data_IF_327114304018
#
_entry.id   IF_327114304018
#
_cell.length_a   1.000
_cell.length_b   1.000
_cell.length_c   1.000
_cell.angle_alpha   90.00
_cell.angle_beta   90.00
_cell.angle_gamma   90.00
#
_symmetry.space_group_name_H-M   'P 1'
#
loop_
_entity.id
_entity.type
_entity.pdbx_description
1 polymer ?
#
# COMPACT_ATOMS: atom_id res chain seq x y z
N UNK A 1 -46.08 2.50 3.96
CA UNK A 1 -45.10 3.21 3.42
C UNK A 1 -43.73 2.35 3.74
N UNK A 2 -44.20 1.22 2.92
CA UNK A 2 -42.66 0.46 3.43
C UNK A 2 -41.43 1.01 2.80
N UNK A 3 -40.68 1.46 3.12
CA UNK A 3 -39.31 2.06 2.71
C UNK A 3 -38.17 0.92 2.54
N UNK A 4 -38.53 0.84 0.64
CA UNK A 4 -37.42 -0.19 -0.08
C UNK A 4 -36.41 0.12 0.81
N UNK A 5 -35.54 -0.48 1.87
CA UNK A 5 -34.55 -0.54 2.08
C UNK A 5 -33.18 -1.10 0.87
N UNK A 6 -32.67 -0.22 0.05
CA UNK A 6 -31.90 -1.18 -0.97
C UNK A 6 -30.14 -1.07 0.28
N UNK A 7 -30.52 -2.28 0.51
CA UNK A 7 -29.28 -2.84 0.70
C UNK A 7 -27.93 -2.69 0.22
N UNK A 8 -27.56 -2.33 0.28
CA UNK A 8 -26.29 -1.69 -0.50
C UNK A 8 -24.94 -2.53 -0.36
N UNK A 9 -24.47 -3.49 -1.45
CA UNK A 9 -23.68 -4.95 -1.11
C UNK A 9 -22.09 -4.09 -1.21
N UNK A 10 -22.12 -4.53 -0.28
CA UNK A 10 -20.65 -4.41 0.42
C UNK A 10 -19.07 -4.99 -0.99
N UNK A 11 -18.65 -3.97 -1.46
CA UNK A 11 -17.03 -4.50 -2.38
C UNK A 11 -16.69 -5.20 -1.81
N UNK A 12 -16.66 -6.55 -1.13
CA UNK A 12 -15.48 -7.05 -0.70
C UNK A 12 -14.35 -7.76 -1.34
N UNK A 13 -12.77 -7.60 -1.43
CA UNK A 13 -11.84 -7.54 -2.30
C UNK A 13 -11.12 -9.01 -1.13
N UNK A 14 -10.97 -10.11 -2.13
CA UNK A 14 -9.71 -10.75 -0.91
C UNK A 14 -8.53 -10.61 -1.65
N UNK A 15 -7.93 -9.85 -1.49
CA UNK A 15 -6.45 -9.48 -1.76
C UNK A 15 -5.55 -10.92 -1.58
N UNK A 16 -4.58 -10.91 -2.43
CA UNK A 16 -4.05 -12.61 -2.28
C UNK A 16 -2.48 -12.48 -2.25
N UNK A 17 -1.99 -10.87 -2.68
CA UNK A 17 -1.15 -10.59 -2.20
C UNK A 17 -0.78 -9.71 -1.10
N UNK A 18 0.46 -9.82 0.44
CA UNK A 18 0.65 -8.62 1.29
C UNK A 18 0.16 -7.59 0.84
N UNK A 19 0.26 -6.36 1.89
CA UNK A 19 0.21 -4.92 1.53
C UNK A 19 1.11 -4.52 1.10
N UNK A 20 2.64 -4.78 1.49
CA UNK A 20 4.07 -4.68 1.10
C UNK A 20 4.03 -4.79 -0.38
N UNK A 21 3.61 -5.90 -0.49
CA UNK A 21 3.68 -6.56 -2.03
C UNK A 21 3.24 -5.75 -3.49
N UNK A 22 1.85 -5.34 -2.69
CA UNK A 22 1.13 -4.64 -3.99
C UNK A 22 1.10 -2.91 -3.54
N UNK A 23 2.16 -2.46 -2.87
CA UNK A 23 2.63 -1.11 -3.07
C UNK A 23 3.75 -1.03 -3.79
N UNK A 24 4.88 -2.32 -3.48
CA UNK A 24 6.10 -2.54 -3.88
C UNK A 24 5.28 -2.60 -5.77
N UNK A 25 4.82 -3.10 -6.04
CA UNK A 25 4.25 -3.41 -7.54
C UNK A 25 3.50 -1.90 -7.83
N UNK A 26 2.62 -1.12 -6.93
CA UNK A 26 2.21 0.31 -7.11
C UNK A 26 3.30 0.93 -7.67
N UNK A 27 4.72 0.86 -6.78
CA UNK A 27 5.61 1.45 -6.86
C UNK A 27 6.40 1.45 -8.03
N UNK A 28 6.52 0.33 -8.49
CA UNK A 28 7.29 0.00 -10.23
C UNK A 28 6.39 0.39 -11.09
N UNK A 29 4.77 0.19 -10.71
CA UNK A 29 4.46 0.79 -12.12
C UNK A 29 4.02 2.23 -11.70
N UNK A 30 3.93 2.74 -11.10
CA UNK A 30 3.66 4.38 -11.06
C UNK A 30 5.97 4.98 -11.52
N UNK A 31 6.88 4.31 -11.58
CA UNK A 31 8.30 4.27 -12.00
C UNK A 31 7.75 4.42 -13.47
N UNK A 32 7.59 3.15 -13.93
CA UNK A 32 7.29 3.11 -15.62
C UNK A 32 6.32 4.09 -16.04
N UNK A 33 5.27 4.69 -15.37
CA UNK A 33 4.49 5.10 -16.18
C UNK A 33 5.30 6.79 -15.80
N UNK A 34 6.23 7.30 -14.90
CA UNK A 34 6.95 8.39 -14.86
C UNK A 34 7.80 8.36 -16.25
N UNK A 35 8.30 7.02 -16.29
CA UNK A 35 9.57 6.64 -17.50
C UNK A 35 8.87 7.31 -19.15
N UNK A 36 7.66 7.00 -19.15
CA UNK A 36 6.58 7.35 -19.80
C UNK A 36 6.20 8.59 -20.43
N UNK A 37 6.20 9.47 -19.35
CA UNK A 37 5.97 11.04 -19.13
C UNK A 37 6.81 12.14 -19.39
N UNK A 38 6.90 13.26 -20.00
CA UNK A 38 7.97 13.75 -20.15
C UNK A 38 7.95 14.70 -19.12
N UNK A 39 9.06 15.13 -18.94
CA UNK A 39 9.16 15.96 -17.95
C UNK A 39 8.15 17.18 -17.42
N UNK A 40 7.88 17.31 -16.05
CA UNK A 40 7.21 17.61 -15.90
C UNK A 40 6.20 17.03 -14.50
N UNK A 41 4.66 18.04 -14.60
CA UNK A 41 4.22 18.07 -13.17
C UNK A 41 3.70 16.21 -12.60
N UNK A 42 2.64 15.90 -14.26
CA UNK A 42 2.89 14.51 -14.27
C UNK A 42 4.10 13.76 -14.03
N UNK A 43 5.00 13.70 -14.33
CA UNK A 43 6.24 13.04 -14.05
C UNK A 43 6.35 12.91 -12.85
N UNK A 44 6.51 14.30 -12.21
CA UNK A 44 6.84 14.17 -10.77
C UNK A 44 5.84 13.73 -10.06
N UNK A 45 4.31 13.80 -10.54
CA UNK A 45 3.34 13.43 -9.22
C UNK A 45 3.42 11.69 -9.25
N UNK A 46 3.70 10.69 -10.58
CA UNK A 46 4.14 9.62 -10.79
C UNK A 46 5.06 9.16 -10.02
N UNK A 47 6.48 10.04 -9.85
CA UNK A 47 7.84 9.73 -9.14
C UNK A 47 7.16 9.89 -7.30
N UNK A 48 6.81 10.54 -7.06
CA UNK A 48 6.39 11.03 -5.86
C UNK A 48 5.79 9.90 -5.20
N UNK A 49 4.66 9.52 -6.01
CA UNK A 49 3.40 8.29 -5.97
C UNK A 49 4.37 7.03 -5.48
N UNK A 50 5.11 7.17 -6.34
CA UNK A 50 6.62 5.83 -6.60
C UNK A 50 6.94 5.94 -4.75
N UNK A 51 7.46 7.21 -4.62
CA UNK A 51 8.46 6.82 -3.22
C UNK A 51 7.66 6.84 -2.12
N UNK A 52 6.56 7.38 -2.16
CA UNK A 52 5.41 7.09 -1.23
C UNK A 52 4.99 5.93 -0.75
N UNK A 53 4.94 5.32 -1.74
CA UNK A 53 4.59 3.62 -2.39
C UNK A 53 5.67 2.63 -1.15
N UNK A 54 6.77 3.11 -1.67
CA UNK A 54 8.12 2.42 -1.15
C UNK A 54 8.41 2.44 0.71
N UNK A 55 8.11 3.87 0.62
CA UNK A 55 8.00 4.45 1.98
C UNK A 55 7.19 3.43 3.06
N UNK A 56 5.72 3.62 2.50
CA UNK A 56 4.67 2.72 3.26
C UNK A 56 5.11 1.10 3.37
N UNK A 57 5.86 0.81 2.48
CA UNK A 57 6.53 -0.78 2.45
C UNK A 57 7.23 -1.10 3.64
N UNK A 58 8.20 -0.40 3.18
CA UNK A 58 9.23 -0.36 4.68
C UNK A 58 8.70 -0.27 5.82
N UNK A 59 7.72 0.88 6.13
CA UNK A 59 7.27 0.99 7.50
C UNK A 59 6.24 -0.36 7.31
N UNK A 60 5.62 -0.97 6.89
CA UNK A 60 5.00 -2.42 6.74
C UNK A 60 5.97 -3.40 7.22
N UNK A 61 6.72 -3.39 6.73
CA UNK A 61 7.67 -4.14 6.82
C UNK A 61 8.17 -3.82 8.62
N UNK A 62 8.32 -2.72 8.89
CA UNK A 62 9.25 -2.45 9.93
C UNK A 62 8.12 -2.69 11.08
N UNK A 63 6.91 -2.73 11.25
CA UNK A 63 5.81 -2.61 11.43
C UNK A 63 5.01 -4.26 12.07
N UNK A 64 5.64 -5.50 11.01
CA UNK A 64 4.98 -6.58 11.19
C UNK A 64 6.12 -7.06 11.32
N UNK A 65 7.84 -6.95 11.49
CA UNK A 65 8.88 -7.05 12.71
C UNK A 65 8.43 -7.88 13.56
N UNK A 66 9.07 -8.94 14.01
CA UNK A 66 8.74 -9.82 15.41
C UNK A 66 9.49 -8.96 16.11
N UNK A 67 8.69 -8.56 17.19
CA UNK A 67 9.70 -7.72 17.91
C UNK A 67 11.00 -8.69 18.63
N UNK A 68 11.86 -7.50 18.70
CA UNK A 68 13.08 -8.27 19.35
C UNK A 68 13.08 -8.99 20.43
N UNK A 69 12.93 -10.32 21.29
CA UNK A 69 12.95 -11.27 22.14
C UNK A 69 13.24 -9.95 23.38
N UNK A 70 12.31 -9.39 24.13
CA UNK A 70 12.86 -8.86 25.40
C UNK A 70 13.42 -10.25 25.96
N UNK A 71 14.92 -10.66 26.57
CA UNK A 71 15.30 -11.87 27.03
C UNK A 71 13.96 -12.15 28.23
N UNK A 72 13.99 -12.98 28.55
CA UNK A 72 13.06 -14.04 29.46
C UNK A 72 13.32 -13.56 31.07
N UNK A 73 12.29 -12.45 31.30
CA UNK A 73 12.77 -11.87 33.03
C UNK A 73 12.83 -13.47 33.43
N UNK A 74 14.06 -12.90 34.32
CA UNK A 74 14.59 -13.84 35.11
C UNK A 74 13.46 -13.64 36.22
N UNK A 75 12.79 -14.57 36.50
CA UNK A 75 11.55 -14.81 37.84
C UNK A 75 12.78 -15.07 38.96
#
# INVERSE_FOLDING_TARGET
MDVETHKKRRRRVKQTMSLGERLLQTAREARDQAKRLPPGIEQARQLRRAREAEAIAELDRFLTAPARSNPPRSR
#
